data_IF_849764028999
#
_entry.id   IF_849764028999
#
_cell.length_a   1.000
_cell.length_b   1.000
_cell.length_c   1.000
_cell.angle_alpha   90.00
_cell.angle_beta   90.00
_cell.angle_gamma   90.00
#
_symmetry.space_group_name_H-M   'P 1'
#
loop_
_entity.id
_entity.type
_entity.pdbx_description
1 polymer ?
#
# COMPACT_ATOMS: atom_id res chain seq x y z
N UNK A 1 12.74 -12.13 6.94
CA UNK A 1 14.40 -11.53 7.26
C UNK A 1 15.27 -11.35 6.41
N UNK A 2 15.69 -12.11 5.66
CA UNK A 2 16.91 -11.95 4.38
C UNK A 2 16.15 -10.68 3.14
N UNK A 3 15.12 -10.79 3.02
CA UNK A 3 14.12 -10.10 1.75
C UNK A 3 14.43 -8.48 2.65
N UNK A 4 14.21 -7.66 3.75
CA UNK A 4 14.82 -6.75 4.59
C UNK A 4 15.82 -6.50 5.02
N UNK A 5 16.64 -7.19 4.69
CA UNK A 5 18.45 -6.98 4.73
C UNK A 5 18.72 -7.08 3.42
N UNK A 6 18.33 -7.49 2.15
CA UNK A 6 18.62 -6.66 0.92
C UNK A 6 18.08 -5.74 0.54
N UNK A 7 17.14 -5.29 0.94
CA UNK A 7 16.49 -3.70 1.06
C UNK A 7 17.38 -3.06 1.66
N UNK A 8 17.83 -2.99 3.15
CA UNK A 8 18.54 -2.23 3.41
C UNK A 8 19.75 -2.17 2.30
N UNK A 9 20.44 -3.28 2.56
CA UNK A 9 21.97 -3.47 1.46
C UNK A 9 21.63 -2.56 -0.07
N UNK A 10 20.63 -2.57 -0.42
CA UNK A 10 20.29 -2.16 -1.28
C UNK A 10 20.17 -0.62 -1.75
N UNK A 11 19.86 0.18 -0.46
CA UNK A 11 19.91 1.64 0.15
C UNK A 11 20.93 2.39 -1.04
N UNK A 12 20.95 3.68 -1.54
CA UNK A 12 21.65 4.69 -2.34
C UNK A 12 21.61 5.85 -1.33
N UNK A 13 22.68 6.60 -2.08
CA UNK A 13 22.92 7.53 -0.83
C UNK A 13 21.89 9.01 -0.72
N UNK A 14 20.98 8.33 -2.07
CA UNK A 14 19.40 9.23 -1.98
C UNK A 14 18.57 9.00 -1.07
N UNK A 15 18.36 7.81 -0.54
CA UNK A 15 18.06 7.62 1.11
C UNK A 15 16.90 6.75 0.31
N UNK A 16 16.83 6.07 -0.90
CA UNK A 16 15.92 5.23 -1.06
C UNK A 16 16.80 3.66 -1.44
N UNK A 17 15.24 2.74 -1.52
CA UNK A 17 16.30 1.63 -2.32
C UNK A 17 15.95 1.38 -3.38
N UNK A 18 17.03 0.06 -3.84
CA UNK A 18 16.48 -0.69 -5.43
C UNK A 18 15.57 -1.11 -5.12
N UNK A 19 14.76 -1.47 -6.54
CA UNK A 19 13.26 -2.14 -6.24
C UNK A 19 13.95 -3.66 -6.60
N UNK A 20 15.11 -3.94 -7.10
CA UNK A 20 15.91 -4.96 -7.08
C UNK A 20 17.00 -5.43 -6.40
N UNK A 21 17.40 -5.99 -5.88
CA UNK A 21 18.96 -6.44 -5.44
C UNK A 21 19.16 -7.73 -4.37
N UNK A 22 20.54 -8.71 -4.98
CA UNK A 22 21.05 -8.04 -5.86
C UNK A 22 21.20 -8.38 -7.30
N UNK A 23 20.90 -6.84 -8.05
CA UNK A 23 21.11 -6.76 -9.71
C UNK A 23 22.22 -6.26 -10.15
N UNK A 24 22.26 -6.01 -11.62
CA UNK A 24 23.06 -5.61 -12.55
C UNK A 24 22.51 -4.62 -12.86
N UNK A 25 21.16 -4.76 -12.97
CA UNK A 25 19.78 -3.27 -13.55
C UNK A 25 20.07 -2.58 -12.09
N UNK A 26 20.46 -1.13 -12.25
CA UNK A 26 19.75 -0.19 -11.24
C UNK A 26 18.54 0.20 -11.70
N UNK A 27 17.37 -0.07 -11.09
CA UNK A 27 15.83 0.52 -10.82
C UNK A 27 15.53 0.69 -9.80
N UNK A 28 14.77 1.96 -10.02
CA UNK A 28 14.22 2.28 -8.41
C UNK A 28 12.39 2.53 -8.67
N UNK A 29 12.01 1.86 -7.81
CA UNK A 29 10.48 2.27 -7.58
C UNK A 29 10.36 2.93 -6.24
N UNK A 30 9.77 4.03 -6.39
CA UNK A 30 9.87 4.83 -5.18
C UNK A 30 8.87 4.63 -3.87
N UNK A 31 7.86 3.79 -4.71
CA UNK A 31 6.45 2.96 -4.45
C UNK A 31 7.32 1.55 -3.36
N UNK A 32 7.97 0.93 -3.89
CA UNK A 32 9.03 -0.05 -3.47
C UNK A 32 9.52 0.12 -1.55
N UNK A 33 9.98 1.45 -1.90
CA UNK A 33 10.99 1.80 -0.40
C UNK A 33 9.83 2.07 0.64
N UNK A 34 8.97 2.49 0.23
CA UNK A 34 7.70 2.55 1.71
C UNK A 34 7.06 0.97 1.87
N UNK A 35 6.57 0.29 0.72
CA UNK A 35 6.41 -1.20 0.99
C UNK A 35 7.54 -1.77 1.38
N UNK A 36 8.72 -1.13 1.68
CA UNK A 36 9.79 -2.24 2.31
C UNK A 36 9.49 -1.89 4.16
N UNK A 37 9.17 -0.61 4.40
CA UNK A 37 9.01 -0.40 5.59
C UNK A 37 7.57 -1.18 5.99
N UNK A 38 6.87 -1.13 5.42
CA UNK A 38 5.62 -2.20 5.52
C UNK A 38 5.95 -3.02 6.12
N UNK A 39 6.67 -3.85 5.06
CA UNK A 39 7.52 -5.71 5.06
C UNK A 39 7.90 -5.61 6.35
N UNK A 40 8.64 -4.77 7.01
CA UNK A 40 9.52 -4.71 8.18
C UNK A 40 8.40 -4.77 9.85
N UNK A 41 7.07 -4.05 9.64
CA UNK A 41 6.64 -3.73 10.13
C UNK A 41 5.84 -5.11 10.56
N UNK A 42 5.15 -5.49 9.43
CA UNK A 42 4.68 -6.99 9.72
C UNK A 42 5.44 -8.14 10.12
N UNK A 43 6.63 -7.95 9.48
CA UNK A 43 7.53 -9.22 10.08
C UNK A 43 7.68 -9.00 11.39
N UNK A 44 7.94 -7.74 11.86
CA UNK A 44 8.11 -7.08 13.65
C UNK A 44 6.43 -7.78 14.26
N UNK A 45 5.62 -7.22 13.90
CA UNK A 45 4.20 -7.81 14.43
C UNK A 45 4.22 -9.38 14.47
N UNK A 46 4.63 -10.23 13.55
CA UNK A 46 4.28 -11.53 13.41
C UNK A 46 5.37 -11.99 14.56
N UNK A 47 6.75 -11.95 14.68
CA UNK A 47 8.19 -12.34 14.35
C UNK A 47 8.78 -11.99 15.99
N UNK A 48 8.70 -10.48 16.24
CA UNK A 48 9.06 -10.10 17.72
C UNK A 48 10.48 -10.01 17.53
N UNK A 49 11.08 -9.68 16.35
CA UNK A 49 12.53 -9.71 16.60
C UNK A 49 13.05 -8.09 16.61
N UNK A 50 13.10 -7.90 17.98
CA UNK A 50 13.16 -6.26 18.20
C UNK A 50 14.38 -5.58 17.82
N UNK A 51 15.33 -6.84 18.57
CA UNK A 51 17.00 -6.81 18.22
C UNK A 51 17.18 -6.47 16.70
N UNK A 52 16.51 -7.04 15.71
CA UNK A 52 16.93 -7.20 14.12
C UNK A 52 16.31 -5.53 13.47
N UNK A 53 14.89 -5.37 14.37
CA UNK A 53 13.92 -4.47 13.59
C UNK A 53 14.91 -2.95 14.17
N UNK A 54 15.36 -3.03 15.23
CA UNK A 54 16.23 -1.64 15.84
C UNK A 54 17.30 -1.55 15.12
N UNK A 55 17.92 -2.49 14.18
CA UNK A 55 18.95 -2.16 12.91
C UNK A 55 18.19 -1.36 11.68
N UNK A 56 17.38 -1.70 11.58
CA UNK A 56 16.64 -1.16 10.29
C UNK A 56 15.85 0.46 10.59
N UNK A 57 15.61 0.50 11.26
CA UNK A 57 15.12 1.97 11.99
C UNK A 57 16.17 3.33 11.47
N UNK A 58 17.16 2.95 11.75
CA UNK A 58 17.81 4.21 10.80
C UNK A 58 17.47 4.51 9.23
N UNK A 59 17.39 3.06 8.41
CA UNK A 59 17.23 2.83 6.55
C UNK A 59 15.84 3.76 6.90
N UNK A 60 15.29 2.97 7.43
CA UNK A 60 13.46 3.32 7.35
C UNK A 60 13.04 4.69 7.42
N UNK A 61 14.18 5.76 8.42
CA UNK A 61 14.16 7.11 8.56
C UNK A 61 14.54 8.13 7.55
N UNK A 62 15.64 7.07 6.81
CA UNK A 62 16.51 7.59 5.44
C UNK A 62 15.24 7.98 4.55
N UNK A 63 14.71 6.79 4.15
CA UNK A 63 13.56 6.53 2.91
C UNK A 63 12.29 7.59 3.65
N UNK A 64 11.91 7.53 4.84
CA UNK A 64 10.86 8.53 5.18
C UNK A 64 11.46 10.17 5.19
N UNK A 65 12.23 10.52 5.09
CA UNK A 65 13.38 11.80 5.25
C UNK A 65 12.83 12.08 3.43
N UNK A 66 13.48 11.34 2.44
CA UNK A 66 13.60 11.43 1.13
C UNK A 66 12.08 11.93 1.14
N UNK A 67 10.81 10.83 1.22
CA UNK A 67 10.00 11.26 1.03
C UNK A 67 9.14 12.83 1.55
N UNK A 68 9.52 12.97 2.68
CA UNK A 68 9.11 14.18 3.52
C UNK A 68 9.40 15.51 2.49
N UNK A 69 10.60 15.60 2.24
CA UNK A 69 11.66 16.67 0.85
C UNK A 69 10.20 16.92 -0.22
N UNK A 70 9.58 16.14 -0.41
CA UNK A 70 8.47 16.46 -1.34
C UNK A 70 6.90 16.16 -1.44
N UNK A 71 6.49 17.06 0.15
CA UNK A 71 5.08 17.35 0.91
C UNK A 71 5.42 18.93 0.23
N UNK A 72 3.95 19.10 0.34
CA UNK A 72 3.66 20.40 -0.52
C UNK A 72 3.23 21.29 1.27
N UNK A 73 3.35 22.71 1.13
CA UNK A 73 2.98 23.22 2.38
C UNK A 73 0.93 22.65 2.70
N UNK A 74 0.20 22.30 1.83
CA UNK A 74 -0.59 21.66 1.90
C UNK A 74 -0.63 19.89 2.43
N UNK A 75 0.79 19.46 2.88
CA UNK A 75 1.02 18.41 3.15
C UNK A 75 0.42 17.22 2.06
N UNK A 76 0.18 17.86 0.80
CA UNK A 76 0.09 16.25 0.04
C UNK A 76 1.38 16.28 -0.72
N UNK A 77 1.61 15.32 -1.31
CA UNK A 77 2.64 14.64 -1.90
C UNK A 77 2.80 15.83 -3.47
N UNK A 78 3.78 16.48 -3.82
CA UNK A 78 4.22 16.70 -4.93
C UNK A 78 4.67 15.63 -5.87
N UNK A 79 5.17 16.05 -7.42
CA UNK A 79 5.56 14.80 -7.58
C UNK A 79 7.20 14.06 -7.31
N UNK A 80 6.85 12.78 -6.79
CA UNK A 80 8.24 11.99 -6.64
C UNK A 80 8.42 11.42 -7.17
N UNK A 81 9.91 11.51 -7.46
CA UNK A 81 10.69 10.75 -8.97
C UNK A 81 10.85 9.37 -8.53
N UNK A 82 10.97 8.64 -9.99
CA UNK A 82 11.28 7.57 -10.54
C UNK A 82 9.83 6.68 -10.51
N UNK A 83 9.80 5.40 -10.68
CA UNK A 83 8.51 4.94 -11.33
C UNK A 83 7.84 4.75 -9.96
N UNK A 84 6.46 4.81 -9.98
CA UNK A 84 5.73 4.47 -9.11
C UNK A 84 4.63 3.67 -9.03
N UNK A 85 5.56 2.81 -9.70
CA UNK A 85 4.44 1.12 -9.40
C UNK A 85 3.27 1.02 -8.26
N UNK A 86 2.12 0.76 -8.83
CA UNK A 86 1.42 0.25 -7.73
C UNK A 86 1.27 -1.21 -7.75
N UNK A 87 0.80 -1.37 -8.67
CA UNK A 87 -0.18 -2.51 -9.48
C UNK A 87 -0.70 -3.00 -10.83
N UNK A 88 -0.56 -3.71 -11.52
CA UNK A 88 -0.85 -4.58 -12.87
C UNK A 88 -2.01 -4.34 -13.20
N UNK A 89 -3.00 -2.94 -12.57
CA UNK A 89 -4.23 -3.10 -12.95
C UNK A 89 -4.07 -2.27 -14.50
N UNK A 90 -5.69 -2.26 -15.01
CA UNK A 90 -5.84 -2.18 -16.43
C UNK A 90 -6.44 -1.08 -15.67
N UNK A 91 -5.67 0.14 -16.78
CA UNK A 91 -6.23 1.43 -16.41
C UNK A 91 -4.91 2.20 -15.83
N UNK A 92 -4.29 1.53 -15.56
CA UNK A 92 -2.89 2.17 -14.84
C UNK A 92 -1.63 2.29 -16.22
N UNK A 93 -1.05 3.03 -16.29
CA UNK A 93 0.54 2.98 -17.34
C UNK A 93 1.59 2.39 -16.68
N UNK A 94 1.90 1.07 -17.13
CA UNK A 94 3.03 0.47 -16.55
C UNK A 94 2.91 0.10 -15.06
N UNK A 95 1.59 -0.19 -14.59
CA UNK A 95 1.65 -0.19 -13.14
C UNK A 95 1.65 1.09 -12.79
N UNK A 96 1.54 2.09 -12.88
CA UNK A 96 1.16 3.42 -12.48
C UNK A 96 -0.37 4.00 -12.43
N UNK A 97 -0.31 4.12 -11.15
CA UNK A 97 -1.80 5.33 -11.21
C UNK A 97 -2.28 6.43 -11.77
N UNK A 98 -2.86 6.82 -12.20
CA UNK A 98 -3.02 8.56 -13.05
C UNK A 98 -2.84 9.36 -11.78
N UNK A 99 -2.10 10.37 -12.51
CA UNK A 99 -1.37 11.02 -11.90
C UNK A 99 -2.00 12.55 -12.17
N UNK A 100 -1.99 13.55 -11.24
CA UNK A 100 -2.09 15.15 -11.69
C UNK A 100 -1.11 15.21 -12.05
N UNK A 101 -1.46 16.38 -13.18
CA UNK A 101 -0.46 17.51 -13.69
C UNK A 101 0.37 17.85 -13.09
N UNK A 102 0.26 18.10 -11.58
CA UNK A 102 1.50 18.08 -10.75
C UNK A 102 2.27 17.04 -10.16
N UNK A 103 1.56 15.61 -10.65
CA UNK A 103 2.70 14.65 -10.47
C UNK A 103 2.08 13.89 -9.27
N UNK A 104 1.02 14.27 -8.53
CA UNK A 104 0.35 13.56 -7.15
C UNK A 104 -0.49 12.80 -7.56
N UNK A 105 -0.86 11.74 -6.92
CA UNK A 105 -2.44 11.07 -6.69
C UNK A 105 -2.95 10.28 -5.75
N UNK A 106 -3.85 10.51 -4.59
CA UNK A 106 -4.64 10.04 -3.75
C UNK A 106 -3.40 9.01 -3.46
N UNK A 107 -3.63 7.99 -3.89
CA UNK A 107 -2.62 6.84 -3.81
C UNK A 107 -1.37 7.35 -3.24
N UNK A 108 -0.60 7.53 -3.81
CA UNK A 108 1.32 8.00 -3.54
C UNK A 108 0.51 8.96 -2.23
N UNK A 109 -0.39 9.47 -1.59
CA UNK A 109 -0.41 10.27 -0.36
C UNK A 109 -0.99 9.46 1.02
N UNK A 110 -1.80 8.09 0.46
CA UNK A 110 -2.24 7.61 0.98
C UNK A 110 -1.71 6.03 1.25
N UNK A 111 -0.61 5.82 0.64
CA UNK A 111 0.77 5.11 0.65
C UNK A 111 1.75 5.61 1.67
N UNK A 112 2.50 6.70 1.79
CA UNK A 112 2.95 7.25 2.54
C UNK A 112 2.33 7.92 3.69
N UNK A 113 1.56 7.87 4.08
CA UNK A 113 0.35 7.75 5.60
C UNK A 113 0.15 6.66 5.78
N UNK A 114 0.11 5.39 5.52
CA UNK A 114 0.15 4.39 5.94
C UNK A 114 1.26 3.56 6.16
N UNK A 115 2.30 3.91 5.56
CA UNK A 115 3.64 4.13 5.92
C UNK A 115 4.30 4.53 6.87
N UNK A 116 3.52 5.92 7.34
CA UNK A 116 4.25 6.66 8.60
C UNK A 116 3.29 6.14 9.85
N UNK A 117 2.63 5.77 9.70
CA UNK A 117 2.05 5.40 10.66
C UNK A 117 2.36 3.76 11.01
N UNK A 118 2.62 3.12 10.28
CA UNK A 118 3.23 1.67 10.87
C UNK A 118 5.20 1.95 11.19
N UNK A 119 5.37 2.98 10.61
CA UNK A 119 6.66 3.47 11.45
C UNK A 119 6.51 4.45 12.54
N UNK A 120 5.58 5.11 13.12
CA UNK A 120 5.60 5.40 14.34
C UNK A 120 5.13 4.32 15.18
N UNK A 121 4.64 3.54 14.65
CA UNK A 121 4.34 2.25 15.85
C UNK A 121 5.50 1.38 16.44
N UNK A 122 6.47 1.57 15.02
CA UNK A 122 7.85 0.83 15.45
C UNK A 122 8.42 1.44 16.37
N UNK A 123 8.72 2.83 15.86
CA UNK A 123 9.66 4.07 17.04
C UNK A 123 8.94 3.99 17.99
N UNK A 124 7.71 4.47 18.49
CA UNK A 124 7.04 4.37 19.73
C UNK A 124 7.24 3.15 20.44
N UNK A 125 7.50 1.63 20.04
CA UNK A 125 7.64 0.38 21.04
C UNK A 125 9.05 0.09 21.05
N UNK A 126 9.95 0.60 20.00
CA UNK A 126 11.34 0.40 20.10
C UNK A 126 12.44 1.15 19.68
N UNK A 127 12.23 2.33 19.25
CA UNK A 127 13.07 3.58 18.28
C UNK A 127 12.64 4.54 19.31
N UNK A 128 12.48 5.90 18.71
CA UNK A 128 13.03 7.26 18.71
C UNK A 128 11.01 7.77 19.16
N UNK A 129 10.24 7.78 20.63
CA UNK A 129 9.08 7.94 20.29
C UNK A 129 8.86 9.60 19.63
N UNK A 130 9.88 10.31 19.68
CA UNK A 130 10.06 11.77 19.05
C UNK A 130 9.59 11.58 17.51
N UNK A 131 10.52 10.31 17.19
CA UNK A 131 10.22 10.38 15.82
C UNK A 131 8.95 9.98 15.57
N UNK A 132 8.21 9.32 16.22
CA UNK A 132 6.91 8.50 16.13
C UNK A 132 6.10 9.70 16.51
N UNK A 133 5.99 10.41 17.31
CA UNK A 133 5.09 11.90 17.45
C UNK A 133 5.19 13.01 16.11
N UNK A 134 6.24 12.68 15.28
CA UNK A 134 7.02 13.21 13.97
C UNK A 134 5.82 12.77 13.04
N UNK A 135 6.17 11.75 13.23
CA UNK A 135 5.44 10.73 11.73
C UNK A 135 4.18 10.95 11.99
N UNK A 136 3.22 11.10 13.25
CA UNK A 136 2.07 10.86 13.49
C UNK A 136 1.02 12.53 12.99
N UNK A 137 2.00 13.61 13.22
CA UNK A 137 1.58 14.41 13.21
C UNK A 137 1.90 14.95 11.21
N UNK A 138 2.74 14.33 11.01
CA UNK A 138 2.46 14.11 9.11
C UNK A 138 1.57 13.59 8.69
N UNK A 139 1.19 12.47 9.20
CA UNK A 139 0.03 11.48 8.84
C UNK A 139 -1.83 12.27 8.90
N UNK A 140 -1.21 13.15 10.29
CA UNK A 140 -2.41 13.99 10.73
C UNK A 140 -2.74 14.78 9.82
N UNK A 141 -2.02 15.76 9.39
CA UNK A 141 -2.02 16.75 8.30
C UNK A 141 -2.50 16.39 7.26
N UNK A 142 -1.70 15.54 6.32
CA UNK A 142 -2.45 14.73 5.37
C UNK A 142 -3.26 14.13 5.37
N UNK A 143 -4.24 13.42 6.29
CA UNK A 143 -5.75 12.87 6.07
C UNK A 143 -6.44 14.29 6.13
N UNK A 144 -6.17 15.49 6.96
CA UNK A 144 -7.05 16.78 6.47
C UNK A 144 -6.71 17.35 5.13
N UNK A 145 -5.57 16.68 4.32
CA UNK A 145 -5.87 17.68 3.36
C UNK A 145 -6.36 16.42 2.24
N UNK A 146 -6.37 15.38 2.41
CA UNK A 146 -7.10 14.60 1.22
C UNK A 146 -8.24 14.23 1.14
N UNK A 147 -9.06 14.00 2.11
CA UNK A 147 -10.43 14.02 2.37
C UNK A 147 -10.98 15.13 1.81
N UNK A 148 -11.18 16.65 1.72
CA UNK A 148 -11.38 17.54 0.86
C UNK A 148 -10.69 17.54 -0.08
N UNK A 149 -9.62 17.50 -0.84
CA UNK A 149 -8.72 17.15 -2.08
C UNK A 149 -9.73 15.83 -3.29
N UNK A 150 -9.93 14.51 -2.48
CA UNK A 150 -10.26 13.35 -3.50
C UNK A 150 -12.05 13.27 -3.24
N UNK A 151 -12.24 13.75 -1.87
CA UNK A 151 -13.80 12.81 -1.77
C UNK A 151 -14.78 13.72 -2.23
N UNK A 152 -15.65 12.09 -3.15
CA UNK A 152 -16.81 12.37 -4.05
C UNK A 152 -17.69 12.11 -3.38
N UNK A 153 -18.50 12.89 -2.89
CA UNK A 153 -19.82 13.07 -2.10
C UNK A 153 -21.09 12.34 -3.24
N UNK A 154 -21.13 12.87 -4.95
CA UNK A 154 -22.29 12.37 -4.85
C UNK A 154 -22.24 10.78 -5.47
N UNK A 155 -20.64 10.12 -5.56
CA UNK A 155 -20.30 8.99 -5.67
C UNK A 155 -20.21 8.12 -4.80
N UNK A 156 -20.20 8.84 -3.04
CA UNK A 156 -19.68 7.91 -1.83
C UNK A 156 -18.00 7.71 -2.01
N UNK A 157 -17.05 7.99 -2.74
CA UNK A 157 -15.67 7.43 -3.25
C UNK A 157 -14.63 8.29 -3.53
N UNK A 158 -13.36 7.71 -3.16
CA UNK A 158 -12.38 8.89 -2.86
C UNK A 158 -11.94 8.60 -4.56
N UNK A 159 -11.81 9.50 -5.20
CA UNK A 159 -11.35 9.85 -6.76
C UNK A 159 -9.40 9.57 -6.64
N UNK A 160 -8.86 9.23 -7.42
CA UNK A 160 -7.82 8.78 -8.03
C UNK A 160 -6.83 10.67 -7.49
N UNK A 161 -7.68 11.52 -8.39
CA UNK A 161 -7.39 12.83 -8.97
C UNK A 161 -7.81 13.99 -8.09
N UNK A 162 -7.90 14.94 -7.89
CA UNK A 162 -8.35 15.86 -7.37
C UNK A 162 -9.60 16.65 -8.36
N UNK A 163 -9.67 16.06 -9.77
CA UNK A 163 -10.28 16.63 -10.78
C UNK A 163 -11.07 15.53 -10.89
N UNK A 164 -11.56 14.31 -9.76
CA UNK A 164 -11.96 13.38 -10.41
C UNK A 164 -11.96 12.73 -11.30
N UNK A 165 -11.29 12.49 -12.08
CA UNK A 165 -11.23 11.90 -13.47
C UNK A 165 -11.56 10.58 -13.79
N UNK A 166 -10.82 10.36 -12.71
CA UNK A 166 -10.32 8.69 -12.26
C UNK A 166 -10.71 8.14 -10.78
N UNK A 167 -11.38 6.92 -10.67
CA UNK A 167 -11.50 5.92 -9.37
C UNK A 167 -10.87 4.73 -9.56
N UNK A 168 -10.76 4.10 -8.34
CA UNK A 168 -10.14 2.62 -8.24
C UNK A 168 -10.01 2.41 -6.83
N UNK A 169 -10.08 1.07 -6.94
CA UNK A 169 -10.48 -0.07 -5.86
C UNK A 169 -8.90 0.24 -4.78
N UNK A 170 -8.40 0.99 -5.07
CA UNK A 170 -6.63 0.99 -4.84
C UNK A 170 -6.78 1.92 -3.67
N UNK A 171 -7.25 3.15 -4.02
CA UNK A 171 -7.60 4.35 -3.63
C UNK A 171 -8.33 4.34 -2.17
N UNK A 172 -9.17 3.26 -2.65
CA UNK A 172 -10.97 3.94 -1.64
C UNK A 172 -10.49 2.54 -0.57
N UNK A 173 -10.08 1.31 -0.81
CA UNK A 173 -9.08 0.17 0.15
C UNK A 173 -7.98 1.32 1.11
N UNK A 174 -7.11 1.79 0.65
CA UNK A 174 -6.17 3.02 1.37
C UNK A 174 -6.97 3.90 2.31
N UNK A 175 -7.88 4.30 1.73
CA UNK A 175 -8.68 5.45 2.74
C UNK A 175 -9.39 4.92 3.55
N UNK A 176 -9.70 3.70 3.43
CA UNK A 176 -9.97 2.93 4.77
C UNK A 176 -9.11 2.57 5.38
N UNK A 177 -7.70 2.06 4.88
CA UNK A 177 -6.97 1.24 6.13
C UNK A 177 -5.90 2.49 7.04
N UNK A 178 -5.98 3.42 5.97
CA UNK A 178 -5.51 4.65 6.38
C UNK A 178 -6.51 5.78 7.61
N UNK A 179 -7.57 5.20 7.98
CA UNK A 179 -8.46 5.97 8.57
C UNK A 179 -8.79 7.67 7.80
N UNK A 180 -8.90 8.16 6.56
CA UNK A 180 -9.55 9.05 6.00
C UNK A 180 -10.92 8.80 6.45
N UNK A 181 -11.44 7.38 5.83
CA UNK A 181 -12.60 6.87 5.95
C UNK A 181 -13.00 5.79 7.40
N UNK A 182 -13.79 6.18 8.09
CA UNK A 182 -14.23 4.95 9.70
C UNK A 182 -15.61 4.55 9.38
N UNK A 183 -15.77 3.73 10.25
CA UNK A 183 -17.14 3.19 11.26
C UNK A 183 -18.12 3.00 9.60
N UNK A 184 -19.11 3.64 9.90
CA UNK A 184 -20.55 3.35 8.80
C UNK A 184 -19.52 4.09 7.41
N UNK A 185 -19.16 5.50 7.17
CA UNK A 185 -18.84 5.65 6.17
C UNK A 185 -17.60 4.62 5.07
N UNK A 186 -16.60 3.83 5.96
CA UNK A 186 -16.32 2.75 6.00
C UNK A 186 -17.06 1.71 5.30
N UNK A 187 -18.03 1.19 5.54
CA UNK A 187 -18.86 0.55 5.08
C UNK A 187 -19.71 0.82 3.95
N UNK A 188 -19.96 2.08 4.20
CA UNK A 188 -20.57 2.57 2.29
C UNK A 188 -19.39 2.62 1.63
N UNK A 189 -18.32 3.29 1.82
CA UNK A 189 -16.94 3.10 0.61
C UNK A 189 -17.11 2.35 0.41
N UNK A 190 -16.86 0.74 0.90
CA UNK A 190 -16.68 -0.14 0.79
C UNK A 190 -17.32 -0.93 0.15
N UNK A 191 -18.60 -1.00 0.33
CA UNK A 191 -19.98 -1.89 -0.45
C UNK A 191 -19.84 -1.20 -1.86
N UNK A 192 -19.38 0.29 -2.20
CA UNK A 192 -19.65 0.84 -3.37
C UNK A 192 -18.28 0.36 -4.18
N UNK A 193 -17.46 0.39 -3.43
CA UNK A 193 -16.31 -0.22 -4.02
C UNK A 193 -16.19 -1.56 -4.78
N UNK A 194 -17.04 -2.08 -3.99
CA UNK A 194 -16.64 -3.71 -4.66
C UNK A 194 -18.17 -3.74 -5.80
N UNK A 195 -19.42 -2.80 -5.49
CA UNK A 195 -20.51 -3.25 -6.28
C UNK A 195 -19.90 -2.28 -7.87
N UNK A 196 -19.22 -1.30 -7.72
CA UNK A 196 -19.09 -0.63 -8.74
C UNK A 196 -18.07 -0.85 -9.97
N UNK A 197 -18.05 -1.83 -11.00
CA UNK A 197 -17.36 -2.14 -11.86
C UNK A 197 -16.87 -1.37 -12.73
N UNK A 198 -17.11 0.18 -12.78
CA UNK A 198 -16.12 0.70 -13.32
C UNK A 198 -14.80 1.56 -12.78
N UNK A 199 -14.79 1.03 -11.71
CA UNK A 199 -13.64 1.81 -10.88
C UNK A 199 -12.51 1.03 -11.95
N UNK A 200 -10.67 0.98 -11.40
CA UNK A 200 -9.97 0.70 -11.88
C UNK A 200 -9.90 -0.59 -10.67
N UNK A 201 -9.68 -2.05 -11.29
CA UNK A 201 -10.10 -2.96 -10.67
C UNK A 201 -8.41 -3.25 -9.81
N UNK A 202 -8.55 -3.99 -8.58
CA UNK A 202 -6.97 -4.02 -7.91
C UNK A 202 -6.86 -5.98 -8.63
N UNK A 203 -5.71 -6.15 -8.97
CA UNK A 203 -5.22 -7.34 -9.40
C UNK A 203 -4.95 -8.32 -8.47
N UNK A 204 -4.27 -9.12 -8.91
CA UNK A 204 -3.73 -10.43 -7.91
C UNK A 204 -2.92 -9.68 -6.52
N UNK A 205 -2.35 -8.67 -6.74
CA UNK A 205 -0.74 -8.19 -5.50
C UNK A 205 -2.35 -7.05 -4.89
N UNK A 206 -2.76 -6.20 -5.07
CA UNK A 206 -3.00 -4.99 -4.24
C UNK A 206 -4.64 -5.47 -3.60
N UNK A 207 -5.25 -6.82 -4.16
CA UNK A 207 -6.28 -7.48 -3.25
C UNK A 207 -5.30 -8.11 -2.10
N UNK A 208 -4.67 -7.87 -1.61
CA UNK A 208 -3.67 -8.17 -0.26
C UNK A 208 -4.46 -6.76 0.82
N UNK A 209 -4.49 -4.97 0.14
CA UNK A 209 -5.11 -4.18 0.92
C UNK A 209 -6.56 -3.92 0.34
N UNK A 210 -7.21 -4.86 -0.42
CA UNK A 210 -8.66 -4.41 -0.12
C UNK A 210 -9.23 -5.55 0.68
N UNK A 211 -8.78 -6.65 0.51
CA UNK A 211 -9.09 -7.97 1.78
C UNK A 211 -8.73 -7.43 3.11
N UNK A 212 -7.74 -6.53 3.48
CA UNK A 212 -7.25 -6.04 4.95
C UNK A 212 -9.11 -4.48 4.89
N UNK A 213 -8.65 -3.98 3.84
CA UNK A 213 -10.14 -2.97 4.14
C UNK A 213 -11.33 -3.62 4.03
N UNK A 214 -11.77 -5.04 4.01
CA UNK A 214 -12.49 -5.53 3.60
C UNK A 214 -13.14 -5.67 5.53
N UNK A 215 -11.99 -6.15 5.87
CA UNK A 215 -12.39 -6.97 7.64
C UNK A 215 -11.53 -5.47 8.19
N UNK A 216 -11.42 -4.28 8.37
CA UNK A 216 -11.23 -2.88 8.34
C UNK A 216 -12.56 -2.29 9.19
N UNK A 217 -13.31 -2.67 7.72
CA UNK A 217 -15.05 -2.31 7.38
C UNK A 217 -15.75 -3.25 7.72
N UNK A 218 -15.57 -3.93 8.45
CA UNK A 218 -16.34 -5.29 8.80
C UNK A 218 -17.33 -5.66 7.99
N UNK A 219 -16.79 -6.35 6.79
CA UNK A 219 -16.79 -6.82 5.81
C UNK A 219 -16.49 -7.85 5.12
N UNK A 220 -15.99 -8.63 6.55
CA UNK A 220 -14.96 -9.71 6.45
C UNK A 220 -15.14 -10.70 5.73
N UNK A 221 -16.95 -11.28 6.05
CA UNK A 221 -17.24 -12.37 5.53
C UNK A 221 -17.53 -12.57 4.37
N UNK A 222 -17.10 -11.52 3.17
CA UNK A 222 -17.52 -11.27 2.03
C UNK A 222 -15.82 -11.52 1.38
N UNK A 223 -14.71 -12.11 1.93
CA UNK A 223 -13.56 -12.05 2.26
C UNK A 223 -13.08 -13.46 1.19
N UNK A 224 -14.50 -14.86 0.64
CA UNK A 224 -13.78 -15.67 0.21
C UNK A 224 -14.80 -15.70 -1.45
N UNK A 225 -15.58 -14.34 -1.38
CA UNK A 225 -16.20 -14.23 -2.42
C UNK A 225 -14.86 -13.33 -3.41
N UNK A 226 -14.14 -12.56 -2.78
CA UNK A 226 -13.34 -11.93 -3.33
C UNK A 226 -11.37 -13.15 -3.58
N UNK A 227 -11.82 -14.23 -3.39
CA UNK A 227 -10.68 -15.48 -3.76
C UNK A 227 -11.31 -15.57 -5.11
N UNK A 228 -11.54 -14.72 -6.11
CA UNK A 228 -12.32 -15.68 -7.72
C UNK A 228 -10.68 -15.59 -7.78
N UNK A 229 -9.86 -14.39 -8.27
CA UNK A 229 -8.75 -14.46 -9.31
C UNK A 229 -7.72 -15.95 -9.22
N UNK A 230 -7.81 -16.15 -7.70
CA UNK A 230 -6.85 -17.08 -7.62
C UNK A 230 -7.51 -18.58 -7.82
N UNK A 231 -8.90 -18.71 -7.59
CA UNK A 231 -9.90 -19.99 -8.33
C UNK A 231 -9.48 -20.01 -10.01
N UNK A 232 -9.76 -18.89 -10.63
CA UNK A 232 -9.44 -18.70 -12.23
C UNK A 232 -8.16 -19.61 -12.48
N UNK A 233 -6.75 -19.18 -11.79
CA UNK A 233 -5.37 -19.33 -11.79
C UNK A 233 -5.81 -20.82 -11.67
N UNK A 234 -6.15 -21.36 -10.54
CA UNK A 234 -6.21 -22.77 -10.00
C UNK A 234 -6.89 -23.77 -11.96
N UNK A 235 -8.39 -23.00 -12.18
CA UNK A 235 -8.87 -23.32 -12.87
C UNK A 235 -7.64 -23.84 -14.53
N UNK A 236 -7.09 -22.76 -14.27
CA UNK A 236 -5.86 -22.83 -16.08
C UNK A 236 -4.92 -23.86 -15.17
N UNK A 237 -5.00 -24.18 -14.46
CA UNK A 237 -3.87 -25.80 -13.80
C UNK A 237 -2.54 -25.23 -13.52
N UNK A 238 -2.29 -23.93 -13.09
CA UNK A 238 -1.53 -23.50 -12.36
C UNK A 238 -1.39 -23.78 -10.70
N UNK A 239 0.32 -24.49 -10.52
CA UNK A 239 0.40 -25.05 -9.12
C UNK A 239 1.34 -23.64 -8.46
N UNK A 240 1.52 -22.55 -8.75
CA UNK A 240 2.32 -21.45 -8.38
C UNK A 240 0.81 -20.12 -8.82
N UNK A 241 1.45 -18.95 -8.01
CA UNK A 241 0.31 -17.40 -8.52
C UNK A 241 0.98 -17.53 -9.26
N UNK A 242 0.12 -16.91 -10.51
CA UNK A 242 1.19 -15.46 -11.56
C UNK A 242 1.27 -13.98 -10.50
N UNK A 243 2.38 -13.60 -11.32
CA UNK A 243 2.79 -12.03 -11.12
C UNK A 243 1.30 -11.13 -11.38
N UNK A 244 0.77 -11.28 -12.58
CA UNK A 244 -0.46 -10.18 -13.09
C UNK A 244 -1.59 -11.00 -13.64
N UNK A 245 -2.62 -10.90 -14.13
CA UNK A 245 -3.88 -11.24 -15.01
C UNK A 245 -3.26 -11.42 -16.21
N UNK A 246 -3.48 -12.87 -16.55
CA UNK A 246 -3.44 -13.37 -18.42
C UNK A 246 -3.16 -12.35 -19.50
N UNK A 247 -2.49 -12.19 -20.51
CA UNK A 247 -0.77 -12.55 -20.44
C UNK A 247 -0.17 -12.29 -19.23
N UNK A 248 0.25 -13.62 -18.62
CA UNK A 248 1.10 -13.36 -17.38
C UNK A 248 2.38 -13.32 -17.55
N UNK A 249 3.37 -12.56 -17.26
CA UNK A 249 5.04 -12.81 -17.62
C UNK A 249 5.64 -13.50 -16.81
N UNK A 250 5.16 -14.10 -15.44
CA UNK A 250 5.36 -15.19 -14.69
C UNK A 250 4.23 -15.62 -13.87
N UNK A 251 4.57 -17.27 -13.60
CA UNK A 251 3.40 -17.81 -13.75
C UNK A 251 3.55 -18.23 -11.79
N UNK A 252 5.03 -17.50 -11.37
CA UNK A 252 5.58 -18.09 -10.26
C UNK A 252 6.03 -16.98 -9.56
N UNK A 253 5.37 -16.01 -8.97
CA UNK A 253 5.54 -14.67 -8.22
C UNK A 253 4.90 -14.67 -6.73
N UNK A 254 5.67 -14.28 -5.78
CA UNK A 254 5.87 -14.09 -4.66
C UNK A 254 4.32 -12.83 -3.98
N UNK A 255 4.33 -12.40 -5.40
CA UNK A 255 2.95 -11.16 -4.55
C UNK A 255 1.36 -11.50 -5.09
N UNK A 256 1.59 -12.83 -5.72
CA UNK A 256 0.26 -13.67 -5.52
C UNK A 256 -0.14 -14.49 -4.81
N UNK A 257 0.86 -14.92 -3.81
CA UNK A 257 0.59 -15.49 -2.48
C UNK A 257 0.15 -15.00 -1.20
N UNK A 258 -0.47 -14.21 -1.32
CA UNK A 258 -1.21 -13.63 -0.12
C UNK A 258 -2.16 -13.64 0.65
N UNK A 259 -3.02 -14.85 -0.55
CA UNK A 259 -4.07 -15.22 -0.14
C UNK A 259 -4.39 -16.29 1.07
N UNK A 260 -3.15 -17.41 0.75
CA UNK A 260 -3.38 -18.25 1.89
C UNK A 260 -2.55 -17.68 3.16
N UNK A 261 -2.17 -16.68 3.16
CA UNK A 261 -1.34 -16.27 4.74
C UNK A 261 -2.91 -15.30 5.09
N UNK A 262 -3.88 -14.80 4.65
CA UNK A 262 -4.34 -14.54 5.39
C UNK A 262 -6.18 -15.50 5.98
N UNK A 263 -6.37 -16.48 5.02
CA UNK A 263 -7.10 -17.22 4.90
C UNK A 263 -7.67 -17.57 6.76
N UNK A 264 -6.12 -18.16 7.27
CA UNK A 264 -6.64 -18.92 8.67
C UNK A 264 -6.74 -17.59 9.41
N UNK A 265 -5.78 -16.16 9.71
CA UNK A 265 -6.22 -15.39 10.17
C UNK A 265 -7.67 -14.44 10.27
N UNK A 266 -7.97 -14.27 8.89
CA UNK A 266 -9.62 -13.74 8.70
C UNK A 266 -10.84 -14.59 9.01
N UNK A 267 -11.00 -16.12 8.66
CA UNK A 267 -11.96 -17.06 9.12
C UNK A 267 -11.65 -17.19 10.70
N UNK A 268 -10.43 -17.50 11.05
CA UNK A 268 -10.88 -17.94 12.89
C UNK A 268 -10.70 -16.62 13.88
N UNK A 269 -10.00 -15.50 13.17
CA UNK A 269 -10.39 -14.57 14.22
C UNK A 269 -9.38 -14.44 14.77
N UNK A 270 -8.81 -13.10 15.08
CA UNK A 270 -7.74 -13.28 16.50
C UNK A 270 -8.16 -13.40 17.47
N UNK A 271 -6.86 -14.73 17.99
CA UNK A 271 -7.07 -15.01 19.29
C UNK A 271 -6.23 -14.38 19.96
#
# INVERSE_FOLDING_TARGET
>A
KNALEQGRQSMVAEGITMSRYPSSVHQFISSFSLWWICMGHDYWMYRGDEAYMKTLLPAYRQVLSWYEQWLKPDYSLSYVPHWFFVDWAAGFDYGEPIREKEGNSALQDLMYIMTLEFAAEMEQAIGLPAMADHYRKIATEMRKTIRPKYWDAARNLFADTQDHRSYSQHVNALAILTGVTKGEEAVKVMNQTLADTSLIQCTIYFRYYLNQALKASGLGDQFLDNLQIWRDQMALGLTTWAEMPEPSRSDCHALGSQSEYRVLPDLVGDR
#
